data_IF_295727138590
#
_entry.id   IF_295727138590
#
_cell.length_a   1.000
_cell.length_b   1.000
_cell.length_c   1.000
_cell.angle_alpha   90.00
_cell.angle_beta   90.00
_cell.angle_gamma   90.00
#
_symmetry.space_group_name_H-M   'P 1'
#
loop_
_entity.id
_entity.type
_entity.pdbx_description
1 polymer ?
#
# COMPACT_ATOMS: atom_id res chain seq x y z
N UNK A 1 73.40 42.29 -19.88
CA UNK A 1 73.09 40.91 -20.16
C UNK A 1 73.40 40.48 -18.48
N UNK A 2 72.11 40.47 -17.79
CA UNK A 2 72.02 39.70 -16.61
C UNK A 2 70.73 39.80 -15.60
N UNK A 3 69.96 38.75 -15.57
CA UNK A 3 68.73 38.99 -15.01
C UNK A 3 68.06 39.64 -14.33
N UNK A 4 66.59 40.10 -14.25
CA UNK A 4 65.89 40.38 -13.31
C UNK A 4 64.99 39.16 -12.69
N UNK A 5 64.71 39.04 -11.64
CA UNK A 5 63.92 38.12 -11.03
C UNK A 5 62.43 38.42 -10.64
N UNK A 6 61.48 38.22 -11.26
CA UNK A 6 60.20 39.08 -10.52
C UNK A 6 59.87 37.91 -9.20
N UNK A 7 59.01 38.64 -8.30
CA UNK A 7 58.22 37.87 -7.22
C UNK A 7 57.16 38.94 -7.56
N UNK A 8 55.84 38.56 -7.68
CA UNK A 8 54.44 38.63 -7.16
C UNK A 8 53.86 39.12 -5.58
N UNK A 9 53.68 40.27 -5.03
CA UNK A 9 53.18 40.75 -3.93
C UNK A 9 51.15 40.92 -4.42
N UNK A 10 50.61 39.88 -3.83
CA UNK A 10 49.27 40.54 -4.13
C UNK A 10 49.11 41.33 -2.46
N UNK A 11 48.68 42.30 -3.00
CA UNK A 11 48.65 43.85 -2.07
C UNK A 11 46.57 43.59 -1.50
N UNK A 12 46.82 43.46 -0.50
CA UNK A 12 45.07 43.70 0.78
C UNK A 12 45.19 45.14 0.69
N UNK A 13 44.01 46.02 0.26
CA UNK A 13 43.69 47.26 1.32
C UNK A 13 42.59 47.20 1.63
N UNK A 14 42.62 47.42 3.16
CA UNK A 14 41.53 47.65 4.08
C UNK A 14 41.72 49.13 4.32
N UNK A 15 39.96 49.57 4.31
CA UNK A 15 39.77 51.28 4.62
C UNK A 15 38.65 50.64 5.33
N UNK A 16 38.82 51.41 6.65
CA UNK A 16 38.13 51.25 7.59
C UNK A 16 37.03 52.48 7.96
N UNK A 17 35.88 51.74 9.13
CA UNK A 17 34.99 53.04 9.44
C UNK A 17 33.47 53.04 9.10
N UNK A 18 32.32 53.06 9.60
CA UNK A 18 32.35 53.43 11.08
C UNK A 18 31.29 52.87 12.06
N UNK A 19 30.81 52.39 13.16
CA UNK A 19 29.89 51.50 13.77
C UNK A 19 28.67 52.70 14.14
N UNK A 20 27.27 52.89 14.18
CA UNK A 20 26.74 53.06 15.16
C UNK A 20 25.57 52.04 15.16
N UNK A 21 25.36 51.63 16.44
CA UNK A 21 24.33 50.62 16.60
C UNK A 21 22.89 51.72 17.34
N UNK A 22 21.80 51.29 17.09
CA UNK A 22 20.54 52.12 17.36
C UNK A 22 19.68 50.42 17.53
N UNK A 23 20.00 50.03 18.32
CA UNK A 23 18.41 48.71 18.46
C UNK A 23 17.16 49.46 18.21
N UNK A 24 16.12 49.24 17.27
CA UNK A 24 15.22 48.99 17.12
C UNK A 24 14.68 47.88 16.41
N UNK A 25 13.88 47.50 17.41
CA UNK A 25 13.05 45.98 16.37
C UNK A 25 11.95 46.18 15.58
N UNK A 26 11.76 45.46 14.26
CA UNK A 26 10.62 46.47 13.23
C UNK A 26 10.87 45.45 12.07
N UNK A 27 10.32 44.55 12.12
CA UNK A 27 9.81 43.74 10.63
C UNK A 27 10.53 43.53 9.75
N UNK A 28 11.32 41.96 9.47
CA UNK A 28 12.19 41.53 8.52
C UNK A 28 11.04 41.68 7.61
N UNK A 29 11.11 42.41 6.40
CA UNK A 29 10.35 41.91 5.31
C UNK A 29 11.41 41.52 4.26
N UNK A 30 10.49 40.11 3.59
CA UNK A 30 10.62 39.11 3.17
C UNK A 30 11.58 39.03 1.80
N UNK A 31 12.89 38.30 2.07
CA UNK A 31 13.48 38.26 0.60
C UNK A 31 12.93 37.51 -0.36
N UNK A 32 12.10 37.74 -1.24
CA UNK A 32 11.33 37.32 -2.46
C UNK A 32 12.17 35.88 -2.71
N UNK A 33 12.60 34.86 -2.20
CA UNK A 33 12.73 33.30 -2.54
C UNK A 33 11.85 33.67 -3.85
N UNK A 34 12.23 33.52 -5.14
CA UNK A 34 11.58 32.83 -6.72
C UNK A 34 11.65 31.49 -5.80
N UNK A 35 10.08 30.87 -5.77
CA UNK A 35 9.53 29.84 -5.73
C UNK A 35 9.61 29.27 -7.23
N UNK A 36 10.43 28.50 -7.25
CA UNK A 36 10.35 27.51 -8.56
C UNK A 36 8.92 26.91 -8.09
N UNK A 37 8.20 27.63 -8.46
CA UNK A 37 6.51 26.52 -8.62
C UNK A 37 6.84 25.20 -9.03
N UNK A 38 7.01 23.75 -8.12
CA UNK A 38 6.77 22.75 -8.75
C UNK A 38 5.74 22.57 -9.70
N UNK A 39 5.85 22.87 -10.92
CA UNK A 39 4.85 22.70 -12.09
C UNK A 39 4.35 21.65 -11.94
N UNK A 40 2.58 21.41 -11.39
CA UNK A 40 1.99 20.48 -11.55
C UNK A 40 2.12 19.58 -12.93
N UNK A 41 3.57 18.88 -12.70
CA UNK A 41 3.81 18.00 -13.63
C UNK A 41 2.12 16.91 -13.64
N UNK A 42 1.17 17.26 -14.58
CA UNK A 42 0.05 17.16 -15.24
C UNK A 42 1.01 15.37 -15.39
N UNK A 43 0.73 14.18 -14.60
CA UNK A 43 1.36 12.87 -15.46
C UNK A 43 0.21 12.77 -16.14
N UNK A 44 0.66 12.94 -17.97
CA UNK A 44 -0.28 12.37 -18.60
C UNK A 44 -0.10 10.67 -18.17
N UNK A 45 -1.64 10.43 -18.13
CA UNK A 45 -1.68 9.28 -17.48
C UNK A 45 -1.69 8.45 -19.13
N UNK A 46 -1.05 7.33 -19.07
CA UNK A 46 -1.07 6.77 -20.68
C UNK A 46 -2.19 5.51 -20.70
N UNK A 47 -2.76 5.44 -21.34
CA UNK A 47 -3.34 3.67 -21.77
C UNK A 47 -2.47 2.78 -21.72
N UNK A 48 -2.81 1.82 -21.03
CA UNK A 48 -1.59 0.44 -21.08
C UNK A 48 -2.61 -0.63 -21.57
N UNK A 49 -1.70 -1.38 -22.59
CA UNK A 49 -3.18 -2.21 -23.43
C UNK A 49 -4.26 -2.41 -23.38
N UNK A 50 -5.05 -1.91 -24.54
CA UNK A 50 -5.92 -1.63 -25.34
C UNK A 50 -7.06 -2.95 -25.25
N UNK A 51 -6.43 -3.85 -24.91
CA UNK A 51 -7.06 -5.61 -25.15
C UNK A 51 -7.57 -5.87 -23.80
N UNK A 52 -6.40 -5.49 -21.93
CA UNK A 52 -6.89 -5.46 -20.98
C UNK A 52 -8.90 -5.87 -20.67
N UNK A 53 -8.90 -6.60 -20.31
CA UNK A 53 -10.28 -6.65 -19.10
C UNK A 53 -10.89 -5.15 -18.74
N UNK A 54 -9.92 -4.76 -18.23
CA UNK A 54 -10.15 -3.04 -17.73
C UNK A 54 -9.50 -2.30 -18.54
N UNK A 55 -10.23 -1.08 -18.61
CA UNK A 55 -9.27 0.47 -19.28
C UNK A 55 -7.95 0.82 -17.81
N UNK A 56 -7.05 0.85 -18.47
CA UNK A 56 -5.69 0.69 -17.71
C UNK A 56 -4.97 1.95 -17.88
N UNK A 57 -5.36 2.50 -16.94
CA UNK A 57 -4.33 4.06 -17.30
C UNK A 57 -2.88 4.20 -16.00
N UNK A 58 -1.73 4.29 -16.39
CA UNK A 58 -0.96 4.30 -15.86
C UNK A 58 -0.15 5.50 -15.89
N UNK A 59 0.37 5.93 -14.85
CA UNK A 59 1.05 7.08 -14.91
C UNK A 59 2.91 6.55 -14.68
N UNK A 60 3.41 7.04 -15.96
CA UNK A 60 4.84 6.36 -15.76
C UNK A 60 6.20 6.43 -15.03
N UNK A 61 5.82 7.22 -13.79
CA UNK A 61 6.34 6.54 -12.58
C UNK A 61 6.09 5.48 -12.04
N UNK A 62 4.88 4.62 -12.14
CA UNK A 62 4.99 3.48 -11.86
C UNK A 62 5.02 2.38 -12.71
N UNK A 63 5.66 2.78 -13.48
CA UNK A 63 6.29 1.27 -14.95
C UNK A 63 7.60 0.78 -14.35
N UNK A 64 7.44 -0.30 -13.86
CA UNK A 64 8.96 -0.89 -13.61
C UNK A 64 9.35 -1.88 -14.93
N UNK A 65 10.45 -2.14 -14.94
CA UNK A 65 10.96 -3.07 -15.67
C UNK A 65 11.55 -3.99 -15.21
N UNK A 66 10.62 -5.32 -15.62
CA UNK A 66 11.49 -6.76 -15.17
C UNK A 66 11.48 -7.37 -16.11
N UNK A 67 12.92 -8.75 -15.63
CA UNK A 67 13.38 -9.35 -16.84
C UNK A 67 13.05 -9.03 -18.12
N UNK A 68 13.67 -7.55 -18.62
CA UNK A 68 13.10 -7.17 -19.86
C UNK A 68 11.65 -6.42 -19.90
N UNK A 69 10.58 -7.06 -19.40
CA UNK A 69 8.99 -6.70 -19.65
C UNK A 69 9.33 -5.27 -18.54
N UNK A 70 8.23 -4.36 -19.38
CA UNK A 70 7.44 -3.60 -18.71
C UNK A 70 6.28 -3.79 -17.59
N UNK A 71 6.40 -3.18 -16.70
CA UNK A 71 4.76 -4.06 -15.38
C UNK A 71 4.46 -2.65 -15.31
N UNK A 72 3.06 -2.86 -15.13
CA UNK A 72 2.66 -1.38 -14.24
C UNK A 72 2.06 -2.03 -12.72
N UNK A 73 2.98 -1.12 -11.95
CA UNK A 73 3.14 -1.59 -10.51
C UNK A 73 1.79 -0.65 -9.77
N UNK A 74 1.59 0.53 -10.14
CA UNK A 74 0.03 0.80 -9.60
C UNK A 74 -0.62 1.69 -11.26
N UNK A 75 -2.00 1.10 -11.16
CA UNK A 75 -2.79 2.09 -12.22
C UNK A 75 -4.16 2.37 -11.98
N UNK A 76 -4.59 3.37 -12.43
CA UNK A 76 -5.99 3.78 -12.60
C UNK A 76 -6.96 2.77 -13.31
N UNK A 77 -8.14 2.27 -12.68
CA UNK A 77 -8.79 1.31 -13.87
C UNK A 77 -10.11 2.01 -14.20
N UNK A 78 -10.90 1.25 -15.33
CA UNK A 78 -12.96 1.76 -15.94
C UNK A 78 -12.61 1.11 -16.55
N UNK A 79 -14.48 0.79 -16.49
CA UNK A 79 -14.92 -0.24 -17.02
C UNK A 79 -14.89 0.03 -18.25
N UNK A 80 -15.11 -0.89 -19.35
CA UNK A 80 -15.38 -0.50 -20.75
C UNK A 80 -16.75 -0.71 -21.36
N UNK A 81 -17.43 0.11 -21.70
CA UNK A 81 -18.84 -0.28 -21.91
C UNK A 81 -19.30 -1.09 -23.04
N UNK A 82 -18.38 -1.56 -23.67
CA UNK A 82 -18.68 -3.39 -24.62
C UNK A 82 -17.91 -4.29 -24.70
N UNK A 83 -17.62 -4.03 -22.78
CA UNK A 83 -17.57 -5.48 -22.08
C UNK A 83 -18.72 -5.64 -21.07
N UNK A 84 -19.61 -5.00 -20.99
CA UNK A 84 -20.73 -4.88 -20.14
C UNK A 84 -21.36 -6.00 -19.46
N UNK A 85 -21.67 -7.07 -20.46
CA UNK A 85 -22.06 -7.88 -20.18
C UNK A 85 -21.26 -9.39 -19.65
N UNK A 86 -19.59 -8.97 -20.14
CA UNK A 86 -18.69 -9.77 -18.94
C UNK A 86 -18.85 -9.09 -17.36
N UNK A 87 -19.00 -7.91 -17.11
CA UNK A 87 -18.95 -7.33 -16.28
C UNK A 87 -20.39 -7.60 -15.38
N UNK A 88 -21.68 -7.58 -15.77
CA UNK A 88 -22.32 -8.21 -15.41
C UNK A 88 -22.47 -9.79 -14.83
N UNK A 89 -21.78 -10.63 -15.20
CA UNK A 89 -21.13 -11.46 -15.05
C UNK A 89 -20.43 -12.19 -14.07
N UNK A 90 -18.76 -11.03 -13.38
CA UNK A 90 -18.48 -10.99 -13.01
C UNK A 90 -18.33 -10.01 -11.31
N UNK A 91 -19.09 -9.00 -11.73
CA UNK A 91 -19.75 -8.22 -10.68
C UNK A 91 -21.11 -8.49 -9.48
N UNK A 92 -21.17 -7.84 -8.74
CA UNK A 92 -21.78 -8.14 -7.43
C UNK A 92 -22.74 -6.86 -7.36
N UNK A 93 -23.06 -6.18 -8.49
CA UNK A 93 -24.14 -5.29 -8.45
C UNK A 93 -25.77 -5.15 -8.30
N UNK A 94 -25.98 -6.78 -8.64
CA UNK A 94 -27.22 -7.04 -8.69
C UNK A 94 -27.36 -7.37 -7.28
N UNK A 95 -26.65 -7.92 -6.53
CA UNK A 95 -26.74 -8.67 -4.63
C UNK A 95 -27.08 -7.81 -3.88
N UNK A 96 -28.76 -8.12 -2.97
CA UNK A 96 -28.88 -7.62 -1.75
C UNK A 96 -27.85 -7.61 -0.89
N UNK A 97 -27.03 -8.70 -0.85
CA UNK A 97 -25.95 -8.35 0.39
C UNK A 97 -24.92 -8.86 -0.35
N UNK A 98 -24.20 -7.73 -0.51
CA UNK A 98 -23.10 -7.62 -1.15
C UNK A 98 -21.44 -8.29 -0.44
N UNK A 99 -20.64 -9.23 -0.87
CA UNK A 99 -19.24 -9.56 0.16
C UNK A 99 -18.13 -8.10 0.63
N UNK A 100 -18.19 -8.29 1.51
CA UNK A 100 -17.26 -7.56 2.23
C UNK A 100 -15.63 -7.57 2.14
N UNK A 101 -15.15 -6.45 1.32
CA UNK A 101 -13.50 -6.32 1.22
C UNK A 101 -12.62 -5.38 2.72
N UNK A 102 -11.93 -6.42 2.83
CA UNK A 102 -11.04 -5.61 4.07
C UNK A 102 -9.85 -4.81 3.33
N UNK A 103 -10.00 -3.74 3.69
CA UNK A 103 -8.88 -3.07 3.04
C UNK A 103 -7.76 -2.88 3.99
N UNK A 104 -6.01 -3.01 3.36
CA UNK A 104 -5.21 -3.52 4.47
C UNK A 104 -4.47 -1.98 4.05
N UNK A 105 -4.95 -0.72 5.32
CA UNK A 105 -4.44 0.57 5.39
C UNK A 105 -3.44 0.22 6.97
N UNK A 106 -3.68 -0.93 7.80
CA UNK A 106 -2.40 -0.96 8.51
C UNK A 106 -1.25 -1.66 7.45
N UNK A 107 -1.23 -2.68 7.01
CA UNK A 107 0.07 -2.98 5.66
C UNK A 107 0.50 -2.22 5.24
N UNK A 108 -0.56 -1.01 4.25
CA UNK A 108 -0.17 -0.12 3.55
C UNK A 108 1.22 0.81 4.90
N UNK A 109 0.45 1.09 5.92
CA UNK A 109 1.47 2.06 7.16
C UNK A 109 2.64 1.37 7.26
N UNK A 110 2.78 0.04 7.57
CA UNK A 110 3.46 -0.51 7.80
C UNK A 110 4.71 -0.46 6.70
N UNK A 111 4.69 -0.40 5.24
CA UNK A 111 5.11 -0.41 4.28
C UNK A 111 5.58 0.84 3.81
N UNK A 112 5.03 1.68 4.55
CA UNK A 112 5.13 3.34 4.66
C UNK A 112 6.86 3.63 4.69
N UNK A 113 6.98 4.84 4.14
CA UNK A 113 8.58 5.47 4.94
C UNK A 113 8.83 5.63 6.10
N UNK A 114 9.82 5.21 6.64
CA UNK A 114 9.70 5.27 8.11
C UNK A 114 8.88 4.00 8.76
N UNK A 115 8.12 3.18 8.14
CA UNK A 115 7.55 1.90 8.56
C UNK A 115 8.43 0.95 8.91
N UNK A 116 7.70 -0.29 9.43
CA UNK A 116 8.33 -1.57 9.99
C UNK A 116 8.77 -1.99 8.69
N UNK A 117 8.94 -2.00 7.97
CA UNK A 117 9.92 -2.73 6.49
C UNK A 117 11.12 -1.77 6.92
N UNK A 118 11.51 -1.00 6.93
CA UNK A 118 12.48 0.13 7.33
C UNK A 118 13.46 -0.53 8.62
N UNK A 119 12.43 -0.88 9.19
CA UNK A 119 13.02 -1.26 11.10
C UNK A 119 13.84 -2.99 10.37
N UNK A 120 12.69 -3.92 9.24
CA UNK A 120 13.36 -5.16 8.89
C UNK A 120 14.49 -5.22 7.97
N UNK A 121 14.91 -3.85 7.11
CA UNK A 121 15.70 -3.50 6.08
C UNK A 121 17.38 -2.85 6.94
N UNK A 122 16.92 -2.91 8.23
CA UNK A 122 18.12 -1.79 9.12
C UNK A 122 18.42 -0.56 8.36
N UNK A 123 17.25 0.27 8.25
CA UNK A 123 17.37 1.51 7.65
C UNK A 123 16.97 2.49 8.95
N UNK A 124 16.59 1.87 9.72
CA UNK A 124 16.01 2.90 11.36
C UNK A 124 15.75 1.42 12.43
N UNK A 125 15.92 1.94 13.77
CA UNK A 125 15.81 1.27 14.92
C UNK A 125 14.15 1.08 15.01
N UNK A 126 13.86 0.66 16.33
CA UNK A 126 12.42 0.09 16.92
C UNK A 126 11.93 1.44 16.74
N UNK A 127 12.29 2.68 17.08
CA UNK A 127 11.49 3.47 16.40
C UNK A 127 10.38 3.63 15.01
N UNK A 128 10.67 2.95 14.29
CA UNK A 128 9.70 2.23 12.78
C UNK A 128 9.21 1.60 13.01
N UNK A 129 9.03 0.70 14.08
CA UNK A 129 8.30 0.17 14.94
C UNK A 129 6.71 0.32 15.02
N UNK A 130 6.72 1.67 15.40
CA UNK A 130 5.45 2.48 15.57
C UNK A 130 5.21 3.74 13.99
N UNK A 131 4.41 3.58 13.14
CA UNK A 131 4.24 4.68 12.00
C UNK A 131 2.82 4.84 12.40
N UNK A 132 2.52 5.95 11.51
CA UNK A 132 1.67 6.10 11.34
C UNK A 132 0.02 5.81 10.29
N UNK A 133 -0.86 5.69 11.20
CA UNK A 133 -1.72 4.92 9.91
C UNK A 133 -2.47 5.76 8.54
N UNK A 134 -2.25 5.57 7.42
CA UNK A 134 -2.55 5.89 6.35
C UNK A 134 -3.63 5.94 5.46
N UNK A 135 -4.23 6.45 4.34
CA UNK A 135 -5.42 6.63 3.83
C UNK A 135 -5.26 5.71 2.53
N UNK A 136 -6.41 4.77 2.55
CA UNK A 136 -6.51 4.08 1.10
C UNK A 136 -6.20 4.61 -0.42
N UNK A 137 -5.81 5.76 -0.06
CA UNK A 137 -5.07 6.76 -1.62
C UNK A 137 -3.67 6.36 -1.27
N UNK A 138 -3.44 5.73 -0.48
CA UNK A 138 -1.75 5.47 -0.42
C UNK A 138 -1.42 4.07 -0.64
N UNK A 139 -2.38 2.94 -0.83
CA UNK A 139 -2.33 1.72 -0.99
C UNK A 139 -1.32 1.80 -2.02
N UNK A 140 -0.47 0.78 -2.61
CA UNK A 140 0.34 0.24 -3.53
C UNK A 140 0.75 -1.38 -3.43
N UNK A 141 1.46 -1.48 -4.58
CA UNK A 141 1.51 -3.39 -4.45
C UNK A 141 1.13 -4.25 -3.46
N UNK A 142 2.39 -3.82 -2.61
CA UNK A 142 2.56 -4.43 -1.02
C UNK A 142 1.15 -4.52 -0.15
N UNK A 143 -0.06 -3.55 -1.04
CA UNK A 143 -1.44 -3.67 -0.14
C UNK A 143 -2.01 -3.14 -1.08
N UNK A 144 -2.74 -4.89 -1.96
CA UNK A 144 -3.60 -5.09 -2.62
C UNK A 144 -4.08 -3.85 -3.84
N UNK A 145 -3.09 -2.44 -3.65
CA UNK A 145 -4.21 -1.68 -4.49
C UNK A 145 -5.01 -2.14 -5.68
N UNK A 146 -4.80 -2.51 -7.05
CA UNK A 146 -4.85 -3.49 -7.92
C UNK A 146 -6.65 -3.97 -7.36
N UNK A 147 -5.96 -4.59 -6.64
CA UNK A 147 -7.36 -5.60 -6.33
C UNK A 147 -8.15 -4.88 -5.26
N UNK A 148 -7.98 -3.89 -4.58
CA UNK A 148 -9.31 -3.44 -4.18
C UNK A 148 -10.31 -2.24 -5.28
N UNK A 149 -9.38 -1.53 -6.42
CA UNK A 149 -9.68 -0.94 -7.22
C UNK A 149 -10.43 -1.69 -8.33
N UNK A 150 -10.30 -2.82 -8.78
CA UNK A 150 -11.01 -3.90 -9.01
C UNK A 150 -12.32 -4.28 -8.59
N UNK A 151 -12.37 -4.57 -7.28
CA UNK A 151 -13.07 -5.11 -6.26
C UNK A 151 -14.37 -4.10 -6.44
N UNK A 152 -13.71 -2.61 -6.06
CA UNK A 152 -14.21 -1.55 -5.72
C UNK A 152 -15.26 -1.21 -6.76
N UNK A 153 -15.07 -1.37 -8.20
CA UNK A 153 -15.31 -1.36 -9.56
C UNK A 153 -16.65 -2.34 -10.14
N UNK A 154 -16.18 -3.69 -9.35
CA UNK A 154 -17.22 -5.00 -10.22
C UNK A 154 -18.34 -4.50 -8.56
N UNK A 155 -18.23 -3.29 -7.57
CA UNK A 155 -19.24 -3.21 -6.92
C UNK A 155 -19.46 -4.07 -5.40
N UNK A 156 -18.28 -4.53 -5.40
CA UNK A 156 -18.33 -4.90 -3.84
C UNK A 156 -18.29 -3.52 -2.39
N UNK A 157 -18.87 -4.38 -1.72
CA UNK A 157 -18.54 -3.06 0.06
C UNK A 157 -17.36 -3.45 0.00
N UNK A 158 -17.14 -2.32 1.09
CA UNK A 158 -15.12 -2.16 1.74
C UNK A 158 -15.26 -1.41 2.68
N UNK A 159 -14.48 -1.84 3.45
CA UNK A 159 -14.30 -1.23 4.82
C UNK A 159 -12.92 -1.03 5.09
N UNK A 160 -12.12 -0.29 5.82
CA UNK A 160 -10.36 -0.36 5.91
C UNK A 160 -10.31 -1.22 7.36
N UNK A 161 -9.73 -1.95 7.02
CA UNK A 161 -9.15 -2.07 8.66
C UNK A 161 -8.96 -1.73 9.69
N UNK A 162 -8.96 -0.02 9.73
CA UNK A 162 -9.30 0.74 10.56
C UNK A 162 -10.55 0.89 11.21
N UNK A 163 -11.16 0.66 9.98
CA UNK A 163 -12.90 0.64 10.24
C UNK A 163 -13.81 -0.36 10.91
N UNK A 164 -12.76 -1.91 10.73
CA UNK A 164 -12.83 -2.84 10.83
C UNK A 164 -12.17 -2.97 12.37
N UNK A 165 -11.14 -2.18 12.67
CA UNK A 165 -10.69 -2.11 14.29
C UNK A 165 -11.68 -1.25 15.28
N UNK A 166 -12.39 -0.29 14.92
CA UNK A 166 -13.01 0.34 15.68
C UNK A 166 -14.80 -0.69 15.77
N UNK A 167 -15.08 -1.03 14.98
CA UNK A 167 -16.17 -1.87 15.17
C UNK A 167 -15.98 -3.18 14.27
N UNK A 168 -15.85 -3.99 14.93
CA UNK A 168 -15.21 -5.61 14.58
C UNK A 168 -17.08 -6.24 14.14
N UNK A 169 -18.37 -6.02 14.94
CA UNK A 169 -19.31 -6.18 14.77
C UNK A 169 -19.72 -6.00 13.37
N UNK A 170 -19.21 -5.57 12.55
CA UNK A 170 -19.91 -5.26 11.14
C UNK A 170 -19.56 -6.42 10.12
N UNK A 171 -19.07 -7.44 11.00
CA UNK A 171 -18.97 -8.42 9.50
C UNK A 171 -20.38 -9.32 10.14
N UNK A 172 -20.81 -9.21 11.09
CA UNK A 172 -22.12 -9.79 11.03
C UNK A 172 -23.15 -9.51 10.17
N UNK A 173 -22.78 -8.06 9.72
CA UNK A 173 -23.68 -7.72 8.68
C UNK A 173 -23.58 -8.83 7.07
N UNK A 174 -22.67 -9.51 7.02
CA UNK A 174 -21.86 -10.19 5.74
C UNK A 174 -21.73 -11.72 5.90
N UNK A 175 -22.30 -11.90 4.59
CA UNK A 175 -22.27 -13.63 4.23
C UNK A 175 -20.85 -13.93 4.20
N UNK A 176 -20.03 -13.21 3.39
CA UNK A 176 -19.37 -13.38 3.30
C UNK A 176 -18.31 -12.31 3.28
N UNK A 177 -16.85 -12.55 2.92
CA UNK A 177 -15.47 -11.34 4.04
C UNK A 177 -14.64 -11.71 2.96
N UNK A 178 -13.99 -10.97 2.41
CA UNK A 178 -12.36 -10.73 1.41
C UNK A 178 -11.83 -9.86 2.24
N UNK A 179 -10.48 -10.90 2.50
CA UNK A 179 -9.36 -10.22 2.94
C UNK A 179 -8.17 -10.14 1.60
N UNK A 180 -7.46 -9.18 1.59
CA UNK A 180 -6.92 -8.63 0.61
C UNK A 180 -5.27 -9.39 1.46
N UNK A 181 -4.72 -8.07 1.22
CA UNK A 181 -3.04 -8.41 2.04
C UNK A 181 -2.99 -7.50 3.43
N UNK A 182 -3.90 -8.45 4.13
CA UNK A 182 -3.96 -7.56 5.83
C UNK A 182 -3.09 -8.27 6.32
N UNK A 183 -2.01 -8.14 6.40
CA UNK A 183 -0.82 -8.69 6.68
C UNK A 183 -1.10 -8.76 8.28
N UNK A 184 -0.90 -7.60 8.60
CA UNK A 184 -0.34 -6.28 10.17
C UNK A 184 -2.63 -6.20 10.62
N UNK A 185 -2.49 -6.80 11.68
CA UNK A 185 -3.75 -6.83 12.05
C UNK A 185 -4.37 -6.90 13.85
N UNK A 186 -4.90 -6.22 13.98
CA UNK A 186 -4.88 -5.82 15.60
C UNK A 186 -5.54 -7.40 16.58
N UNK A 187 -5.29 -7.44 17.27
CA UNK A 187 -6.24 -8.98 18.33
C UNK A 187 -7.31 -9.05 18.20
N UNK A 188 -7.98 -7.71 18.07
CA UNK A 188 -9.43 -7.76 17.58
C UNK A 188 -10.16 -7.97 16.64
N UNK A 189 -9.63 -7.70 15.51
CA UNK A 189 -9.81 -8.05 14.34
C UNK A 189 -9.73 -9.57 13.76
N UNK A 190 -8.33 -10.13 14.55
CA UNK A 190 -8.03 -11.14 14.09
C UNK A 190 -8.93 -11.93 14.73
N UNK A 191 -9.61 -12.05 16.13
CA UNK A 191 -10.75 -12.72 16.24
C UNK A 191 -11.94 -12.36 15.98
N UNK A 192 -12.70 -11.32 15.50
CA UNK A 192 -13.98 -10.68 14.59
C UNK A 192 -13.56 -11.71 13.10
N UNK A 193 -12.29 -11.87 12.74
CA UNK A 193 -12.33 -12.44 11.24
C UNK A 193 -12.57 -13.58 11.44
N UNK A 194 -11.52 -14.44 11.90
CA UNK A 194 -11.53 -16.26 12.19
C UNK A 194 -12.87 -16.51 13.24
N UNK A 195 -13.53 -16.24 13.61
CA UNK A 195 -14.77 -16.27 13.79
C UNK A 195 -16.02 -16.11 12.82
N UNK A 196 -15.33 -15.66 11.59
CA UNK A 196 -16.88 -15.61 10.59
C UNK A 196 -16.56 -16.82 9.78
N UNK A 197 -17.95 -17.02 9.37
CA UNK A 197 -18.31 -18.75 8.54
C UNK A 197 -18.09 -18.28 6.99
N UNK A 198 -17.98 -17.65 6.60
CA UNK A 198 -17.37 -17.80 5.12
C UNK A 198 -15.96 -16.46 4.73
N UNK A 199 -14.96 -17.25 4.69
CA UNK A 199 -13.75 -16.27 4.98
C UNK A 199 -12.60 -15.92 3.15
N UNK A 200 -12.76 -15.53 2.33
CA UNK A 200 -11.57 -15.79 1.36
C UNK A 200 -10.62 -14.84 1.99
N UNK A 201 -9.39 -15.86 1.75
CA UNK A 201 -8.21 -14.70 1.52
C UNK A 201 -7.54 -15.07 0.11
N UNK A 202 -7.75 -13.56 -0.30
CA UNK A 202 -7.54 -13.05 -1.76
C UNK A 202 -6.04 -13.09 -2.20
N UNK A 203 -5.65 -12.73 -1.02
CA UNK A 203 -3.93 -12.56 -1.47
C UNK A 203 -3.48 -13.22 0.06
N UNK A 204 -2.54 -14.18 -0.13
CA UNK A 204 -1.60 -14.94 1.06
C UNK A 204 -1.38 -13.83 2.08
N UNK A 205 -0.56 -14.45 3.09
CA UNK A 205 0.35 -13.73 4.27
C UNK A 205 -0.55 -12.68 5.03
N UNK A 206 -2.38 -12.88 4.73
CA UNK A 206 -3.15 -11.85 5.29
C UNK A 206 -2.85 -12.34 7.14
N UNK A 207 -3.76 -11.93 8.22
CA UNK A 207 -3.61 -12.46 9.50
C UNK A 207 -1.84 -12.76 9.86
N UNK A 208 -0.92 -12.47 9.23
CA UNK A 208 0.66 -13.00 9.81
C UNK A 208 1.24 -12.15 11.15
N UNK A 209 0.69 -11.00 11.61
CA UNK A 209 1.63 -9.83 12.48
C UNK A 209 0.55 -9.10 13.22
N UNK A 210 0.57 -9.43 14.68
CA UNK A 210 -0.12 -8.71 15.47
C UNK A 210 0.51 -7.04 15.86
N UNK A 211 -0.15 -6.22 15.66
CA UNK A 211 -0.19 -5.04 16.39
C UNK A 211 -1.31 -4.45 16.77
N UNK A 212 -0.77 -3.19 17.89
CA UNK A 212 -1.38 -2.16 18.86
C UNK A 212 -1.93 -1.44 17.42
N UNK A 213 -3.22 -0.49 18.23
CA UNK A 213 -3.67 0.73 16.99
C UNK A 213 -3.62 1.89 18.24
N UNK A 214 -3.18 2.60 18.53
CA UNK A 214 -3.61 3.91 19.08
C UNK A 214 -3.96 5.00 18.76
N UNK A 215 -5.39 5.11 18.93
CA UNK A 215 -6.63 5.70 18.05
C UNK A 215 -6.64 7.33 18.28
N UNK A 216 -5.98 7.56 19.28
CA UNK A 216 -5.39 9.04 19.50
C UNK A 216 -4.36 9.87 19.06
N UNK A 217 -3.33 8.94 18.81
CA UNK A 217 -2.26 9.03 17.83
C UNK A 217 -2.19 9.07 16.21
N UNK A 218 -2.90 8.27 15.83
CA UNK A 218 -3.63 7.78 14.89
C UNK A 218 -2.21 6.89 13.70
N UNK A 219 -1.67 5.96 15.06
CA UNK A 219 -0.69 5.13 14.88
C UNK A 219 -0.92 3.67 15.41
N UNK A 220 0.41 2.67 14.34
CA UNK A 220 0.47 1.42 14.81
C UNK A 220 1.44 1.26 15.39
N UNK A 221 1.76 0.77 16.17
CA UNK A 221 2.87 -0.13 16.98
C UNK A 221 2.77 -1.67 16.20
N UNK A 222 4.14 -2.45 16.01
CA UNK A 222 4.55 -3.64 16.29
C UNK A 222 4.32 -4.61 17.56
N UNK A 223 3.72 -5.73 17.43
CA UNK A 223 3.49 -6.12 18.74
C UNK A 223 4.14 -7.87 18.82
N UNK A 224 4.33 -8.47 17.74
CA UNK A 224 4.53 -9.74 17.12
C UNK A 224 4.57 -10.22 15.59
N UNK A 225 5.62 -10.91 15.34
CA UNK A 225 5.52 -11.40 13.95
C UNK A 225 6.74 -10.92 13.13
N UNK A 226 7.53 -12.00 12.15
CA UNK A 226 8.61 -11.14 11.29
C UNK A 226 9.62 -11.20 12.42
N UNK A 227 9.39 -12.34 13.13
CA UNK A 227 11.00 -12.93 13.95
C UNK A 227 10.96 -11.71 14.94
N UNK A 228 10.17 -10.67 15.42
CA UNK A 228 9.94 -9.90 16.60
C UNK A 228 8.57 -10.19 17.15
N UNK A 229 8.94 -10.20 18.71
CA UNK A 229 10.30 -10.45 19.51
C UNK A 229 10.93 -11.51 18.95
N UNK A 230 12.03 -11.92 19.01
CA UNK A 230 13.37 -12.78 17.83
C UNK A 230 12.78 -14.23 18.83
N UNK A 231 12.83 -15.08 17.23
CA UNK A 231 11.92 -16.23 17.62
C UNK A 231 10.22 -16.32 17.30
N UNK A 232 9.66 -15.43 16.71
CA UNK A 232 7.89 -15.41 16.75
C UNK A 232 8.01 -15.27 15.06
N UNK A 233 8.04 -15.63 14.40
CA UNK A 233 7.50 -15.44 13.03
C UNK A 233 5.91 -15.03 12.48
N UNK A 234 4.62 -16.04 12.60
CA UNK A 234 3.66 -16.11 12.75
C UNK A 234 2.82 -15.06 14.01
N UNK A 235 2.89 -13.90 14.30
CA UNK A 235 2.13 -13.15 15.50
C UNK A 235 1.42 -14.04 16.46
N UNK A 236 0.20 -14.57 15.55
CA UNK A 236 -1.18 -14.93 15.96
C UNK A 236 -0.71 -16.93 16.10
N UNK A 237 0.43 -17.62 15.57
CA UNK A 237 0.15 -18.97 15.71
C UNK A 237 -1.29 -19.49 14.71
N UNK A 238 -1.48 -18.43 14.01
CA UNK A 238 -2.81 -19.36 13.31
C UNK A 238 -2.70 -20.13 12.07
N UNK A 239 -2.83 -21.04 11.97
CA UNK A 239 -2.90 -22.76 11.59
C UNK A 239 -2.84 -22.42 9.90
N UNK A 240 -3.65 -21.80 9.84
CA UNK A 240 -4.52 -21.36 8.25
C UNK A 240 -3.51 -20.50 7.56
N UNK A 241 -3.17 -19.58 7.92
CA UNK A 241 -2.03 -19.08 7.96
C UNK A 241 -0.56 -18.49 7.46
N UNK A 242 -0.17 -19.70 8.43
CA UNK A 242 1.47 -20.62 8.11
C UNK A 242 0.96 -21.54 7.11
N UNK A 243 -0.03 -22.23 6.75
CA UNK A 243 -0.42 -23.43 5.41
C UNK A 243 -0.20 -22.14 4.22
N UNK A 244 -0.56 -21.24 4.29
CA UNK A 244 -1.22 -20.62 2.75
C UNK A 244 -0.29 -18.87 2.44
N UNK A 245 0.78 -18.93 3.64
CA UNK A 245 1.69 -18.05 3.65
C UNK A 245 2.71 -18.03 2.00
N UNK A 246 3.21 -19.49 2.59
CA UNK A 246 3.89 -19.28 1.00
C UNK A 246 3.87 -18.93 -0.43
N UNK A 247 2.31 -19.01 -0.25
CA UNK A 247 1.69 -18.57 -1.95
C UNK A 247 2.38 -17.35 -2.20
N UNK A 248 2.95 -16.51 -1.07
CA UNK A 248 3.05 -14.82 -1.54
C UNK A 248 4.06 -14.75 -2.59
N UNK A 249 4.65 -15.40 -2.56
CA UNK A 249 6.07 -14.94 -3.53
C UNK A 249 5.47 -15.21 -4.83
N UNK A 250 4.21 -16.25 -4.81
CA UNK A 250 4.06 -16.24 -6.81
C UNK A 250 3.50 -15.06 -7.16
N UNK A 251 3.62 -14.66 -7.83
CA UNK A 251 3.24 -12.89 -7.99
C UNK A 251 3.10 -13.23 -9.61
N UNK A 252 3.07 -14.16 -9.85
CA UNK A 252 2.74 -14.88 -11.76
C UNK A 252 1.24 -15.12 -11.81
N UNK A 253 0.79 -16.01 -10.65
CA UNK A 253 -0.17 -15.91 -10.59
C UNK A 253 -1.00 -17.21 -11.47
N UNK A 254 -0.21 -17.95 -12.30
CA UNK A 254 -0.61 -18.70 -13.44
C UNK A 254 -1.55 -19.81 -13.01
N UNK A 255 -1.58 -20.31 -12.08
CA UNK A 255 -1.72 -21.57 -11.87
C UNK A 255 -2.78 -21.78 -10.75
N UNK A 256 -3.18 -20.94 -11.04
CA UNK A 256 -4.31 -19.99 -9.15
C UNK A 256 -5.49 -20.92 -9.29
N UNK A 257 -5.51 -21.30 -7.86
CA UNK A 257 -6.50 -22.11 -7.19
C UNK A 257 -7.31 -21.87 -6.20
N UNK A 258 -8.09 -21.48 -5.50
CA UNK A 258 -8.87 -21.19 -4.27
C UNK A 258 -9.11 -22.69 -3.97
N UNK A 259 -8.37 -22.88 -2.70
CA UNK A 259 -7.88 -23.95 -1.90
C UNK A 259 -8.95 -23.65 -0.75
N UNK A 260 -9.87 -25.28 -0.36
CA UNK A 260 -10.83 -24.84 0.55
C UNK A 260 -10.08 -25.17 2.33
N UNK A 261 -10.92 -24.60 3.08
CA UNK A 261 -10.57 -24.68 4.86
C UNK A 261 -11.64 -24.76 5.44
N UNK A 262 -11.93 -25.26 6.49
CA UNK A 262 -12.80 -25.23 7.42
C UNK A 262 -13.95 -24.31 7.43
N UNK A 263 -13.39 -22.96 7.53
CA UNK A 263 -14.33 -21.75 7.17
C UNK A 263 -14.31 -20.69 6.14
N UNK A 264 -13.68 -21.18 4.75
CA UNK A 264 -13.45 -20.60 3.95
C UNK A 264 -12.65 -20.30 2.62
N UNK A 265 -11.98 -20.02 1.87
CA UNK A 265 -11.25 -20.23 0.81
C UNK A 265 -9.54 -19.66 0.62
N UNK A 266 -8.38 -19.90 0.53
CA UNK A 266 -7.65 -19.25 0.15
C UNK A 266 -6.81 -19.05 -1.30
N UNK A 267 -6.19 -18.28 -1.78
CA UNK A 267 -6.08 -18.29 -2.76
C UNK A 267 -4.37 -18.22 -2.93
N UNK A 268 -4.16 -19.51 -3.74
CA UNK A 268 -3.25 -19.57 -3.54
C UNK A 268 -1.78 -19.24 -4.48
N UNK A 269 -1.76 -17.88 -4.69
CA UNK A 269 -0.92 -17.22 -5.29
C UNK A 269 -1.28 -15.44 -4.63
N UNK A 270 0.09 -14.37 -5.08
CA UNK A 270 -0.32 -13.02 -5.34
C UNK A 270 -0.80 -12.46 -6.34
N UNK A 271 -2.42 -11.98 -6.45
CA UNK A 271 -2.53 -11.72 -7.54
C UNK A 271 -3.00 -10.52 -8.14
N UNK A 272 -2.26 -9.40 -7.60
CA UNK A 272 -1.65 -8.05 -8.02
C UNK A 272 -1.88 -7.94 -9.52
N UNK A 273 -0.80 -8.45 -10.00
CA UNK A 273 -1.50 -8.29 -11.66
C UNK A 273 -2.09 -9.16 -12.43
N UNK A 274 -2.68 -10.39 -11.66
CA UNK A 274 -3.84 -10.93 -12.68
C UNK A 274 -5.04 -10.17 -12.59
N UNK A 275 -5.44 -10.13 -11.30
CA UNK A 275 -6.74 -9.45 -11.00
C UNK A 275 -7.70 -8.81 -11.58
N UNK A 276 -6.89 -8.31 -12.37
CA UNK A 276 -7.59 -6.87 -13.65
C UNK A 276 -7.63 -7.19 -14.66
N UNK A 277 -7.08 -8.55 -15.29
CA UNK A 277 -6.68 -9.02 -16.54
C UNK A 277 -7.67 -10.74 -16.47
N UNK A 278 -8.09 -11.40 -15.19
CA UNK A 278 -8.44 -12.32 -15.56
C UNK A 278 -10.13 -12.04 -14.94
N UNK A 279 -10.68 -12.64 -15.80
CA UNK A 279 -12.21 -12.36 -15.51
C UNK A 279 -12.83 -14.45 -14.93
N UNK A 280 -12.06 -14.91 -15.67
CA UNK A 280 -12.42 -16.32 -14.70
C UNK A 280 -12.10 -16.56 -12.97
N UNK A 281 -11.01 -15.79 -12.39
CA UNK A 281 -10.74 -15.52 -11.54
C UNK A 281 -11.55 -14.56 -10.34
N UNK A 282 -11.99 -13.54 -11.42
CA UNK A 282 -13.09 -12.63 -10.88
C UNK A 282 -14.15 -13.10 -10.63
N UNK A 283 -14.86 -14.22 -11.37
CA UNK A 283 -16.11 -14.81 -11.68
C UNK A 283 -15.93 -16.52 -10.47
N UNK A 284 -14.58 -16.73 -10.63
CA UNK A 284 -14.77 -17.60 -9.57
C UNK A 284 -14.84 -17.08 -7.93
N UNK A 285 -14.03 -16.37 -7.82
CA UNK A 285 -14.37 -15.53 -6.60
C UNK A 285 -15.49 -14.77 -5.99
N UNK A 286 -16.54 -14.39 -6.95
CA UNK A 286 -18.32 -13.91 -6.79
C UNK A 286 -18.33 -15.47 -6.22
N UNK A 287 -19.06 -16.46 -6.86
CA UNK A 287 -19.37 -17.81 -6.77
C UNK A 287 -19.11 -18.59 -5.68
N UNK A 288 -17.47 -18.21 -4.84
CA UNK A 288 -17.69 -18.78 -3.39
C UNK A 288 -19.03 -18.13 -2.17
#
# INVERSE_FOLDING_TARGET
MKLVKITILSIVIIIVGIISISYVTTESNMIEEIEENPSEQTSQLIEWDSDNLFKVLVDPKDIRIIDGESIPMKASYGLKSELKEIYDEIGVFDQEIKPLVIIPTFTASAYAPFGFYDYYSQRCGEECLTTKIISEDKLNYNSSANGFKILNLLGYDSISDLELHKNPSILNNYDKIILLHNEYVSKKMFDAVTSHNNIIFLYPNALYAEIEVDMSKNEITLIRGHDYPPGIMNGFNYEIEEKFHKYEYDSTCLDWEFIEFENGHALNCYPEQLIWQNAVLLKALKEL
#
